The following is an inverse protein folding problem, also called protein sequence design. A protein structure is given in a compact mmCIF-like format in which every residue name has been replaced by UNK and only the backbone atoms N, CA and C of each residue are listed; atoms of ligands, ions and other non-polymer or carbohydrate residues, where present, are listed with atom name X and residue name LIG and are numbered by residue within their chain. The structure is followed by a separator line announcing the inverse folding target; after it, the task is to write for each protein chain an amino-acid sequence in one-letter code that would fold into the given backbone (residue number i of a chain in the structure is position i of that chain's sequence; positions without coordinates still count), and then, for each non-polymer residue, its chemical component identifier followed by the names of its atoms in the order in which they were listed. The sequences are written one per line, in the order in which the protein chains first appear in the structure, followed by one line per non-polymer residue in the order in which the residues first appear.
data_IF_671302171791
#
_entry.id   IF_671302171791
#
_cell.length_a   1.000
_cell.length_b   1.000
_cell.length_c   1.000
_cell.angle_alpha   90.00
_cell.angle_beta   90.00
_cell.angle_gamma   90.00
#
_symmetry.space_group_name_H-M   'P 1'
#
loop_
_entity.id
_entity.type
_entity.pdbx_description
1 polymer ?
#
# COMPACT_ATOMS: atom_id res chain seq x y z
N UNK A 1 -25.79 0.80 2.75
CA UNK A 1 -25.13 1.93 3.14
C UNK A 1 -24.54 2.45 4.33
N UNK A 2 -23.08 2.48 3.91
CA UNK A 2 -22.53 2.61 5.00
C UNK A 2 -22.82 3.95 5.90
N UNK A 3 -23.57 5.21 4.76
CA UNK A 3 -23.28 6.76 5.35
C UNK A 3 -25.09 6.21 6.44
N UNK A 4 -25.97 5.63 6.08
CA UNK A 4 -27.13 5.06 6.95
C UNK A 4 -26.46 5.24 8.64
N UNK A 5 -25.11 4.93 9.11
CA UNK A 5 -25.15 4.94 10.19
C UNK A 5 -24.23 5.57 10.32
N UNK A 6 -23.43 6.48 9.58
CA UNK A 6 -22.29 7.77 9.98
C UNK A 6 -23.08 8.63 11.35
N UNK A 7 -22.61 8.40 12.28
CA UNK A 7 -22.91 9.34 13.43
C UNK A 7 -23.23 8.37 14.56
N UNK A 8 -23.71 6.96 14.12
CA UNK A 8 -24.33 6.34 15.46
C UNK A 8 -23.00 5.49 15.55
N UNK A 9 -22.75 6.24 17.35
CA UNK A 9 -21.02 6.18 17.81
C UNK A 9 -21.42 4.98 18.69
N UNK A 10 -23.09 4.33 19.12
CA UNK A 10 -23.62 2.84 19.72
C UNK A 10 -23.56 1.95 19.37
N UNK A 11 -23.31 1.66 17.96
CA UNK A 11 -23.44 0.74 17.50
C UNK A 11 -21.76 0.59 16.50
N UNK A 12 -20.94 -0.34 16.98
CA UNK A 12 -19.94 -0.92 16.37
C UNK A 12 -20.12 -1.48 14.71
N UNK A 13 -19.66 -0.97 13.97
CA UNK A 13 -19.59 -1.36 12.37
C UNK A 13 -19.34 -2.85 12.80
N UNK A 14 -19.78 -4.10 11.95
CA UNK A 14 -19.53 -5.57 11.79
C UNK A 14 -18.62 -5.57 10.84
N UNK A 15 -17.44 -6.51 11.31
CA UNK A 15 -16.80 -7.27 10.27
C UNK A 15 -16.62 -7.62 8.75
N UNK A 16 -18.35 -8.03 8.66
CA UNK A 16 -19.00 -7.89 7.36
C UNK A 16 -19.52 -6.89 6.46
N UNK A 17 -19.83 -6.05 7.42
CA UNK A 17 -20.58 -4.78 6.83
C UNK A 17 -18.80 -4.19 6.56
N UNK A 18 -17.40 -3.66 6.86
CA UNK A 18 -16.75 -3.43 6.99
C UNK A 18 -15.77 -3.87 5.71
N UNK A 19 -15.95 -5.52 5.42
CA UNK A 19 -15.19 -6.19 3.95
C UNK A 19 -16.36 -5.64 3.09
N UNK A 20 -17.43 -5.77 3.17
CA UNK A 20 -18.75 -5.23 2.10
C UNK A 20 -17.99 -4.23 1.48
N UNK A 21 -18.29 -3.17 2.18
CA UNK A 21 -17.92 -1.69 1.89
C UNK A 21 -16.29 -1.95 1.63
N UNK A 22 -15.16 -2.13 2.02
CA UNK A 22 -14.21 -1.84 1.13
C UNK A 22 -14.09 -2.47 -0.48
N UNK A 23 -14.66 -3.54 -0.26
CA UNK A 23 -15.12 -4.69 -1.55
C UNK A 23 -15.54 -3.49 -2.73
N UNK A 24 -16.97 -2.85 -2.48
CA UNK A 24 -17.63 -1.94 -2.95
C UNK A 24 -16.80 -0.66 -3.60
N UNK A 25 -16.05 -0.16 -2.39
CA UNK A 25 -15.43 1.04 -3.08
C UNK A 25 -14.09 0.46 -3.54
N UNK A 26 -13.34 -0.59 -3.65
CA UNK A 26 -12.16 -1.16 -4.63
C UNK A 26 -12.59 -1.45 -5.91
N UNK A 27 -13.70 -2.09 -5.72
CA UNK A 27 -14.51 -2.50 -7.16
C UNK A 27 -14.91 -0.50 -8.10
N UNK A 28 -14.85 0.10 -7.33
CA UNK A 28 -15.09 1.54 -8.13
C UNK A 28 -13.46 1.97 -8.84
N UNK A 29 -12.59 1.60 -7.78
CA UNK A 29 -11.11 2.02 -8.48
C UNK A 29 -10.53 1.37 -9.71
N UNK A 30 -10.43 2.15 -10.97
CA UNK A 30 -9.91 1.70 -11.94
C UNK A 30 -8.51 0.62 -11.99
N UNK A 31 -8.31 -0.25 -11.38
CA UNK A 31 -7.29 -1.24 -10.93
C UNK A 31 -6.99 -1.60 -12.45
N UNK A 32 -5.56 -1.64 -12.57
CA UNK A 32 -5.43 -2.49 -13.97
C UNK A 32 -5.38 -4.33 -13.73
N UNK A 33 -5.69 -4.34 -15.13
CA UNK A 33 -6.07 -5.71 -15.38
C UNK A 33 -4.86 -7.03 -15.10
N UNK A 34 -4.84 -7.55 -13.92
CA UNK A 34 -4.02 -8.67 -13.06
C UNK A 34 -3.66 -7.93 -11.83
N UNK A 35 -3.53 -6.90 -11.65
CA UNK A 35 -3.24 -6.06 -10.35
C UNK A 35 -4.19 -7.07 -9.11
N UNK A 36 -4.15 -7.63 -8.18
CA UNK A 36 -4.86 -8.10 -6.76
C UNK A 36 -5.49 -6.52 -6.21
N UNK A 37 -6.68 -6.59 -5.42
CA UNK A 37 -7.40 -5.52 -5.03
C UNK A 37 -6.58 -5.40 -3.60
N UNK A 38 -5.91 -4.16 -3.77
CA UNK A 38 -5.10 -4.05 -2.29
C UNK A 38 -5.52 -4.06 -1.12
N UNK A 39 -5.09 -4.75 0.11
CA UNK A 39 -6.01 -5.25 1.12
C UNK A 39 -5.37 -3.68 1.97
N UNK A 40 -6.69 -2.83 2.19
CA UNK A 40 -7.12 -1.75 2.53
C UNK A 40 -5.97 -1.60 3.83
N UNK A 41 -5.86 -2.44 5.19
CA UNK A 41 -4.55 -2.60 6.07
C UNK A 41 -3.53 -2.15 5.15
N UNK A 42 -3.17 -2.49 4.14
CA UNK A 42 -1.37 -2.47 3.33
C UNK A 42 -1.53 -0.68 2.92
N UNK A 43 -2.36 0.00 2.89
CA UNK A 43 -2.70 1.18 1.77
C UNK A 43 -2.21 2.64 2.98
N UNK A 44 -2.15 2.79 4.26
CA UNK A 44 -1.50 3.51 5.07
C UNK A 44 -0.27 3.12 4.70
N UNK A 45 0.74 2.03 5.64
CA UNK A 45 2.04 2.10 5.56
C UNK A 45 2.87 1.79 4.01
N UNK A 46 1.94 2.13 2.59
CA UNK A 46 2.45 2.05 1.78
C UNK A 46 2.54 3.12 1.45
N UNK A 47 1.59 4.51 1.64
CA UNK A 47 1.79 5.72 1.48
C UNK A 47 2.86 5.88 2.30
N UNK A 48 3.04 5.53 3.68
CA UNK A 48 4.19 6.20 4.36
C UNK A 48 5.33 5.76 3.80
N UNK A 49 5.57 4.41 3.34
CA UNK A 49 6.78 3.77 2.54
C UNK A 49 7.21 5.09 2.11
N UNK A 50 6.11 5.28 0.83
CA UNK A 50 6.48 5.99 -0.25
C UNK A 50 6.53 7.38 -0.27
N UNK A 51 6.63 8.26 1.19
CA UNK A 51 6.40 9.48 1.51
C UNK A 51 8.14 9.09 2.23
N UNK A 52 8.60 8.15 2.50
CA UNK A 52 9.87 8.01 3.14
C UNK A 52 9.92 7.78 4.55
N UNK A 53 9.03 7.06 5.66
CA UNK A 53 8.60 7.04 6.29
C UNK A 53 9.88 5.61 6.69
N UNK A 54 10.41 5.82 7.98
CA UNK A 54 11.51 5.02 8.68
C UNK A 54 10.57 3.13 8.91
N UNK A 55 11.65 2.51 8.08
CA UNK A 55 10.38 0.58 8.19
C UNK A 55 10.02 0.73 9.45
N UNK A 56 11.04 1.04 10.84
CA UNK A 56 10.60 0.54 12.15
C UNK A 56 9.34 1.13 12.77
N UNK A 57 9.23 2.53 11.91
CA UNK A 57 8.15 3.48 12.49
C UNK A 57 6.92 2.65 11.98
N UNK A 58 6.69 2.35 10.92
CA UNK A 58 5.81 1.89 9.82
C UNK A 58 5.49 0.55 10.40
N UNK A 59 6.35 -0.37 10.99
CA UNK A 59 5.57 -1.53 11.51
C UNK A 59 5.44 -1.85 12.59
N UNK A 60 5.96 -0.85 13.62
CA UNK A 60 5.11 -0.02 15.21
C UNK A 60 3.80 0.48 14.57
N UNK A 61 3.16 1.15 14.17
CA UNK A 61 2.10 1.70 13.75
C UNK A 61 1.39 0.70 13.39
N UNK A 62 1.63 -0.03 12.12
CA UNK A 62 0.87 -1.10 11.44
C UNK A 62 0.72 -2.53 12.50
N UNK A 63 1.38 -2.07 13.76
CA UNK A 63 1.04 -3.56 14.78
C UNK A 63 1.59 -5.39 14.11
N UNK A 64 2.67 -4.96 13.48
CA UNK A 64 3.40 -5.92 12.68
C UNK A 64 4.65 -6.20 13.20
N UNK A 65 4.70 -7.64 13.34
CA UNK A 65 6.01 -8.29 14.24
C UNK A 65 7.25 -7.93 13.43
N UNK A 66 7.21 -7.34 12.33
CA UNK A 66 8.27 -7.32 11.45
C UNK A 66 8.43 -6.73 10.36
N UNK A 67 9.26 -5.79 9.74
CA UNK A 67 9.30 -5.88 8.17
C UNK A 67 9.10 -6.70 7.38
N UNK A 68 9.20 -7.74 7.42
CA UNK A 68 9.18 -8.89 6.44
C UNK A 68 8.24 -9.20 5.98
N UNK A 69 7.02 -9.36 7.51
CA UNK A 69 5.98 -9.37 7.06
C UNK A 69 4.79 -8.73 6.63
N UNK A 70 5.30 -7.37 6.51
CA UNK A 70 4.82 -6.33 5.37
C UNK A 70 5.16 -6.04 4.26
N UNK A 71 6.57 -6.38 3.71
CA UNK A 71 7.50 -6.20 2.41
C UNK A 71 6.59 -8.02 1.70
N UNK A 72 6.69 -9.12 1.87
CA UNK A 72 5.90 -10.22 1.21
C UNK A 72 4.81 -10.08 1.38
N UNK A 73 3.86 -9.88 2.78
CA UNK A 73 2.64 -9.91 2.40
C UNK A 73 1.33 -8.70 2.15
N UNK A 74 1.80 -7.58 2.15
CA UNK A 74 1.26 -6.24 2.13
C UNK A 74 2.14 -4.96 1.25
N UNK A 75 2.76 -5.01 1.17
CA UNK A 75 3.55 -4.07 0.36
C UNK A 75 3.35 -4.54 -1.30
N UNK A 76 2.32 -3.07 -1.85
CA UNK A 76 1.92 -3.51 -3.38
C UNK A 76 3.04 -3.63 -4.32
N UNK A 77 3.67 -2.96 -4.32
CA UNK A 77 4.42 -2.74 -5.28
C UNK A 77 6.19 -3.36 -4.90
N UNK A 78 6.92 -3.80 -5.10
CA UNK A 78 8.04 -4.65 -5.40
C UNK A 78 8.43 -3.62 -6.06
N UNK A 79 9.23 -2.86 -6.00
CA UNK A 79 10.14 -2.48 -6.89
C UNK A 79 11.44 -2.90 -6.78
N UNK A 80 11.55 -4.00 -7.11
CA UNK A 80 12.85 -4.50 -7.71
C UNK A 80 13.70 -3.57 -8.25
N UNK A 81 14.48 -2.93 -7.81
CA UNK A 81 15.62 -1.85 -8.30
C UNK A 81 15.81 -2.92 -9.38
N UNK A 82 15.70 -2.82 -10.42
CA UNK A 82 16.43 -3.40 -11.75
C UNK A 82 17.61 -3.47 -11.67
N UNK A 83 18.45 -2.25 -11.50
CA UNK A 83 19.56 -1.70 -11.55
C UNK A 83 19.56 -0.91 -9.97
N UNK A 84 20.35 -1.22 -8.67
CA UNK A 84 21.08 -1.05 -7.64
C UNK A 84 21.91 0.01 -8.38
N UNK A 85 22.46 -0.42 -8.95
CA UNK A 85 23.65 0.85 -9.61
C UNK A 85 23.16 2.28 -10.06
N UNK A 86 21.93 2.39 -11.01
CA UNK A 86 21.17 3.53 -10.76
C UNK A 86 21.06 4.40 -9.89
N UNK A 87 20.83 3.66 -8.59
CA UNK A 87 20.02 4.26 -7.87
C UNK A 87 20.67 5.28 -6.92
N UNK A 88 22.03 4.50 -6.84
CA UNK A 88 23.58 5.32 -6.28
C UNK A 88 23.76 5.82 -6.84
N UNK A 89 24.02 5.43 -8.16
CA UNK A 89 25.02 6.77 -9.45
C UNK A 89 23.87 6.95 -10.11
N UNK A 90 23.35 8.33 -10.74
CA UNK A 90 23.22 8.96 -11.52
C UNK A 90 24.02 9.19 -12.82
N UNK A 91 24.23 7.73 -13.66
CA UNK A 91 24.84 7.38 -14.91
C UNK A 91 24.24 8.54 -16.01
N UNK A 92 24.47 9.70 -15.94
CA UNK A 92 24.01 10.78 -17.32
C UNK A 92 24.37 10.02 -18.82
N UNK A 93 23.67 9.44 -19.59
CA UNK A 93 23.80 9.20 -20.98
C UNK A 93 24.77 9.47 -21.58
N UNK A 94 26.18 9.19 -21.65
CA UNK A 94 27.24 9.94 -22.13
C UNK A 94 26.46 9.50 -24.22
N UNK A 95 26.38 10.28 -24.46
CA UNK A 95 25.70 10.15 -26.47
C UNK A 95 27.23 9.78 -26.89
N UNK A 96 27.27 8.53 -26.72
CA UNK A 96 28.18 8.46 -28.06
C UNK A 96 27.56 8.69 -29.39
N UNK A 97 27.64 9.86 -30.53
CA UNK A 97 27.30 9.92 -31.38
C UNK A 97 28.37 9.50 -32.49
N UNK A 98 27.56 8.51 -33.14
CA UNK A 98 28.44 7.40 -34.40
C UNK A 98 29.72 8.20 -34.72
#
# INVERSE_FOLDING_TARGET
MLLRHIGDYSRALSTDSITRYTHSLADLMDLPAGNTRPKTRALGPTMATAAGAPPSEIVSQAFWPNYYMFETYYLPYRSSYSNLTESVLHLEPHNMIP
#
